data_IF_811818733360
#
_entry.id   IF_811818733360
#
_cell.length_a   1.000
_cell.length_b   1.000
_cell.length_c   1.000
_cell.angle_alpha   90.00
_cell.angle_beta   90.00
_cell.angle_gamma   90.00
#
_symmetry.space_group_name_H-M   'P 1'
#
loop_
_entity.id
_entity.type
_entity.pdbx_description
1 polymer ?
#
# COMPACT_ATOMS: atom_id res chain seq x y z
N UNK A 1 -10.10 -26.64 28.89
CA UNK A 1 -10.88 -26.57 27.55
C UNK A 1 -11.95 -25.69 27.89
N UNK A 2 -11.44 -24.32 26.93
CA UNK A 2 -12.16 -23.17 26.87
C UNK A 2 -13.04 -23.23 26.13
N UNK A 3 -14.76 -23.32 26.88
CA UNK A 3 -16.02 -23.12 26.18
C UNK A 3 -16.11 -21.63 26.09
N UNK A 4 -16.42 -21.24 24.62
CA UNK A 4 -16.75 -20.12 24.08
C UNK A 4 -18.33 -19.65 25.13
N UNK A 5 -18.46 -19.77 26.33
CA UNK A 5 -19.64 -19.08 26.90
C UNK A 5 -19.98 -18.15 26.34
N UNK A 6 -20.84 -18.01 25.74
CA UNK A 6 -22.05 -16.51 25.55
C UNK A 6 -21.70 -15.07 25.45
N UNK A 7 -21.30 -14.97 24.76
CA UNK A 7 -20.99 -13.12 23.81
C UNK A 7 -22.15 -12.95 23.59
N UNK A 8 -23.44 -13.21 24.75
CA UNK A 8 -25.12 -12.59 24.45
C UNK A 8 -25.06 -11.21 23.90
N UNK A 9 -23.95 -10.67 24.13
CA UNK A 9 -23.82 -8.89 23.54
C UNK A 9 -23.63 -9.03 22.09
N UNK A 10 -23.30 -10.26 21.42
CA UNK A 10 -23.19 -10.66 19.68
C UNK A 10 -24.64 -10.75 19.12
N UNK A 11 -25.72 -11.25 20.11
CA UNK A 11 -26.65 -11.28 19.69
C UNK A 11 -27.77 -10.17 19.59
N UNK A 12 -27.56 -9.46 20.20
CA UNK A 12 -28.03 -8.01 20.53
C UNK A 12 -27.28 -7.11 19.21
N UNK A 13 -25.92 -7.46 18.31
CA UNK A 13 -25.93 -7.02 16.98
C UNK A 13 -26.64 -6.78 16.37
N UNK A 14 -27.10 -5.44 15.84
CA UNK A 14 -28.59 -5.33 14.95
C UNK A 14 -28.12 -6.32 13.55
N UNK A 15 -28.59 -7.13 13.50
CA UNK A 15 -28.61 -8.13 12.16
C UNK A 15 -28.61 -7.83 11.46
N UNK A 16 -28.29 -6.32 10.66
CA UNK A 16 -28.34 -5.92 9.61
C UNK A 16 -27.68 -3.85 9.22
N UNK A 17 -26.62 -3.88 10.47
CA UNK A 17 -25.72 -3.09 10.87
C UNK A 17 -24.94 -3.31 9.79
N UNK A 18 -25.11 -2.73 8.50
CA UNK A 18 -23.34 -2.66 7.57
C UNK A 18 -22.44 -2.55 8.33
N UNK A 19 -21.39 -3.53 8.42
CA UNK A 19 -20.22 -3.19 9.05
C UNK A 19 -19.82 -2.56 7.63
N UNK A 20 -19.26 -1.00 8.06
CA UNK A 20 -18.82 -0.38 6.48
C UNK A 20 -17.09 -0.64 7.11
N UNK A 21 -17.21 -1.69 6.17
CA UNK A 21 -15.49 -2.04 6.37
C UNK A 21 -15.00 -0.65 5.10
N UNK A 22 -13.60 -0.52 5.40
CA UNK A 22 -13.04 0.51 4.86
C UNK A 22 -11.41 0.00 4.27
N UNK A 23 -11.41 0.38 3.20
CA UNK A 23 -9.90 0.38 2.49
C UNK A 23 -9.20 1.35 2.63
N UNK A 24 -7.60 1.47 3.08
CA UNK A 24 -6.43 2.29 3.35
C UNK A 24 -5.33 1.64 2.79
N UNK A 25 -4.84 2.60 2.11
CA UNK A 25 -3.66 2.44 1.37
C UNK A 25 -2.61 3.83 1.27
N UNK A 26 -1.06 3.37 2.12
CA UNK A 26 -0.43 4.52 1.72
C UNK A 26 1.29 4.08 1.03
N UNK A 27 1.75 4.72 0.34
CA UNK A 27 3.08 4.87 -0.26
C UNK A 27 3.84 5.83 0.78
N UNK A 28 4.97 5.50 0.87
CA UNK A 28 5.99 6.11 1.37
C UNK A 28 7.68 6.04 0.29
N UNK A 29 8.14 7.52 -0.15
CA UNK A 29 9.72 7.02 -1.22
C UNK A 29 10.72 7.88 -0.24
N UNK A 30 11.60 7.41 -0.04
CA UNK A 30 12.98 7.70 0.35
C UNK A 30 13.69 7.99 -0.67
N UNK A 31 14.64 9.03 -0.85
CA UNK A 31 15.88 9.03 -1.58
C UNK A 31 16.93 9.98 -0.92
N UNK A 32 18.16 9.41 -0.65
CA UNK A 32 19.54 10.13 -1.11
C UNK A 32 20.91 9.66 -1.40
N UNK A 33 21.36 10.58 -1.50
CA UNK A 33 22.67 10.83 -2.49
C UNK A 33 23.77 11.79 -1.53
N UNK A 34 24.88 11.46 -1.43
CA UNK A 34 25.96 12.52 -1.23
C UNK A 34 26.63 12.71 -2.56
N UNK A 35 27.89 13.60 -2.30
CA UNK A 35 28.89 13.89 -3.95
C UNK A 35 28.64 15.11 -4.15
N UNK A 36 29.39 16.00 -4.96
CA UNK A 36 29.16 16.83 -5.86
C UNK A 36 28.35 16.51 -7.09
N UNK A 37 28.06 15.32 -7.54
CA UNK A 37 27.19 14.82 -8.20
C UNK A 37 25.89 13.94 -8.45
N UNK A 38 25.13 14.69 -7.12
CA UNK A 38 24.26 13.96 -6.75
C UNK A 38 22.93 14.00 -7.18
N UNK A 39 22.18 13.34 -6.90
CA UNK A 39 20.74 13.32 -7.86
C UNK A 39 19.61 12.55 -6.75
N UNK A 40 18.55 12.72 -5.81
CA UNK A 40 17.50 11.96 -5.13
C UNK A 40 16.35 12.32 -5.95
N UNK A 41 15.19 11.52 -5.87
CA UNK A 41 14.13 11.83 -6.77
C UNK A 41 13.54 10.91 -6.03
N UNK A 42 12.05 10.87 -6.03
CA UNK A 42 10.95 10.26 -4.82
C UNK A 42 9.45 10.79 -6.01
N UNK A 43 8.81 9.89 -5.89
CA UNK A 43 7.71 9.91 -6.76
C UNK A 43 6.37 9.19 -6.20
N UNK A 44 5.21 9.55 -6.08
CA UNK A 44 4.78 8.75 -5.25
C UNK A 44 3.33 9.29 -6.05
N UNK A 45 1.88 8.24 -6.42
CA UNK A 45 0.92 8.61 -6.65
C UNK A 45 0.16 7.11 -5.93
N UNK A 46 -1.35 7.58 -6.00
CA UNK A 46 -1.82 6.77 -5.12
C UNK A 46 -3.70 7.10 -5.45
N UNK A 47 -4.07 6.20 -6.49
CA UNK A 47 -5.53 6.62 -7.47
C UNK A 47 -6.48 5.69 -6.50
N UNK A 48 -6.99 5.84 -5.78
CA UNK A 48 -8.62 5.17 -5.15
C UNK A 48 -10.12 5.71 -5.94
N UNK A 49 -10.19 4.74 -6.34
CA UNK A 49 -11.34 4.56 -7.79
C UNK A 49 -13.07 3.76 -7.00
N UNK A 50 -13.75 4.16 -6.14
CA UNK A 50 -15.28 3.37 -6.19
C UNK A 50 -15.37 3.43 -7.59
N UNK A 51 -16.57 2.34 -7.81
CA UNK A 51 -16.61 1.44 -8.97
C UNK A 51 -18.37 1.77 -8.30
N UNK A 52 -19.44 1.67 -9.98
CA UNK A 52 -20.72 1.48 -9.58
C UNK A 52 -21.41 0.75 -8.87
N UNK A 53 -20.72 -0.60 -8.99
CA UNK A 53 -21.28 -1.91 -8.45
C UNK A 53 -20.45 -1.90 -7.18
N UNK A 54 -20.11 -0.77 -6.50
CA UNK A 54 -19.93 -0.75 -4.70
C UNK A 54 -18.07 -1.17 -4.01
N UNK A 55 -17.75 -2.02 -5.26
CA UNK A 55 -16.29 -2.12 -5.41
C UNK A 55 -15.37 -0.71 -5.41
N UNK A 56 -13.96 -0.99 -4.95
CA UNK A 56 -12.87 -0.58 -4.81
C UNK A 56 -11.65 -0.32 -5.20
N UNK A 57 -11.24 -0.17 -5.92
CA UNK A 57 -9.80 -0.35 -7.01
C UNK A 57 -9.15 0.69 -6.84
N UNK A 58 -7.79 0.45 -6.58
CA UNK A 58 -6.90 1.06 -5.59
C UNK A 58 -5.49 0.92 -6.97
N UNK A 59 -4.75 1.29 -7.61
CA UNK A 59 -3.24 1.71 -8.64
C UNK A 59 -2.88 2.73 -7.46
N UNK A 60 -1.45 2.02 -7.41
CA UNK A 60 -0.46 3.13 -7.10
C UNK A 60 0.87 2.57 -7.47
N UNK A 61 1.83 3.76 -7.48
CA UNK A 61 3.44 3.73 -8.20
C UNK A 61 4.23 4.28 -6.70
N UNK A 62 5.07 3.92 -6.67
CA UNK A 62 6.17 4.65 -5.84
C UNK A 62 7.32 4.61 -6.41
N UNK A 63 8.44 5.34 -6.35
CA UNK A 63 9.94 5.57 -7.01
C UNK A 63 10.34 6.53 -6.22
N UNK A 64 11.64 5.44 -5.83
CA UNK A 64 12.68 6.24 -5.20
C UNK A 64 14.17 6.11 -6.20
N UNK A 65 14.73 6.80 -6.24
CA UNK A 65 16.03 6.91 -6.96
C UNK A 65 17.06 7.66 -6.43
N UNK A 66 18.03 7.18 -5.60
CA UNK A 66 19.22 7.92 -5.76
C UNK A 66 20.64 7.32 -6.84
N UNK A 67 20.94 8.94 -7.17
CA UNK A 67 22.24 8.28 -7.40
C UNK A 67 23.40 9.44 -7.63
N UNK A 68 24.68 9.07 -6.65
CA UNK A 68 25.84 9.87 -6.00
C UNK A 68 26.59 8.72 -4.98
N UNK A 69 26.87 9.66 -4.46
CA UNK A 69 27.95 8.71 -3.65
C UNK A 69 26.99 8.45 -2.40
N UNK A 70 27.13 6.92 -2.00
CA UNK A 70 26.59 6.47 -0.97
C UNK A 70 24.54 6.75 -1.26
N UNK A 71 24.83 5.75 -2.33
CA UNK A 71 23.38 6.24 -2.68
C UNK A 71 22.06 5.05 -2.28
N UNK A 72 21.25 5.59 -1.35
CA UNK A 72 20.22 4.73 -0.63
C UNK A 72 18.41 5.09 -1.29
N UNK A 73 17.68 4.47 -1.62
CA UNK A 73 16.47 4.63 -2.40
C UNK A 73 15.62 3.53 -1.83
N UNK A 74 14.29 3.81 -1.63
CA UNK A 74 13.57 2.99 -0.73
C UNK A 74 12.31 3.45 -0.89
N UNK A 75 11.34 2.64 -1.04
CA UNK A 75 9.65 2.77 -1.42
C UNK A 75 9.07 1.55 -0.42
N UNK A 76 8.23 1.92 1.11
CA UNK A 76 7.17 1.38 1.93
C UNK A 76 6.47 2.01 0.95
N UNK A 77 4.94 0.49 1.66
CA UNK A 77 3.62 0.60 1.51
C UNK A 77 2.74 -0.22 2.45
N UNK A 78 1.96 0.22 2.62
CA UNK A 78 0.44 -0.18 3.63
C UNK A 78 -0.42 -0.55 2.60
N UNK A 79 -1.08 -1.41 2.85
CA UNK A 79 -2.58 -1.76 2.54
C UNK A 79 -3.27 -2.96 3.32
N UNK A 80 -4.34 -2.52 3.40
CA UNK A 80 -5.58 -2.92 4.56
C UNK A 80 -7.38 -2.62 3.85
N UNK A 81 -7.80 -3.72 4.14
CA UNK A 81 -8.57 -3.79 3.73
C UNK A 81 -9.39 -3.86 2.11
N UNK A 82 -8.55 -4.80 1.32
CA UNK A 82 -8.18 -5.21 -0.02
C UNK A 82 -8.33 -6.45 0.27
N UNK A 83 -9.27 -7.07 -0.94
CA UNK A 83 -9.69 -8.54 -0.65
C UNK A 83 -8.76 -8.94 -1.47
N UNK A 84 -8.29 -8.12 -2.62
CA UNK A 84 -7.34 -9.04 -3.38
C UNK A 84 -6.32 -8.14 -3.72
N UNK A 85 -4.91 -8.25 -3.62
CA UNK A 85 -3.89 -7.30 -3.64
C UNK A 85 -2.50 -7.71 -4.77
N UNK A 86 -2.24 -6.93 -5.76
CA UNK A 86 -1.07 -7.36 -6.84
C UNK A 86 -0.11 -6.37 -6.34
N UNK A 87 1.10 -6.68 -6.13
CA UNK A 87 2.06 -6.00 -5.89
C UNK A 87 3.36 -6.49 -6.73
N UNK A 88 4.04 -5.21 -7.49
CA UNK A 88 5.08 -5.73 -8.23
C UNK A 88 6.54 -4.90 -7.82
N UNK A 89 7.64 -5.19 -7.35
CA UNK A 89 8.75 -4.24 -6.28
C UNK A 89 9.76 -4.96 -7.68
N UNK A 90 10.55 -3.70 -8.00
CA UNK A 90 11.30 -3.63 -8.92
C UNK A 90 12.91 -2.84 -8.46
N UNK A 91 13.72 -3.58 -8.08
CA UNK A 91 14.89 -3.12 -7.12
C UNK A 91 15.86 -3.16 -8.09
N UNK A 92 17.11 -1.96 -8.27
CA UNK A 92 18.42 -2.04 -8.92
C UNK A 92 19.25 -1.27 -8.26
N UNK A 93 20.58 -1.89 -7.74
CA UNK A 93 21.88 -1.16 -7.20
C UNK A 93 22.97 -1.16 -8.03
N UNK A 94 23.65 -0.23 -8.39
CA UNK A 94 24.96 -0.03 -8.58
C UNK A 94 25.87 0.48 -7.80
N UNK A 95 27.18 0.45 -8.38
CA UNK A 95 27.87 1.17 -7.54
C UNK A 95 27.98 2.63 -7.43
N UNK A 96 27.11 3.57 -8.08
CA UNK A 96 26.81 4.66 -7.77
C UNK A 96 25.01 4.99 -7.78
N UNK A 97 24.66 3.82 -8.04
CA UNK A 97 22.73 4.62 -7.73
C UNK A 97 22.04 3.32 -7.16
N UNK A 98 21.20 3.49 -6.43
CA UNK A 98 19.83 2.80 -5.53
C UNK A 98 18.36 3.32 -6.53
N UNK A 99 17.91 2.36 -6.78
CA UNK A 99 16.60 2.40 -7.94
C UNK A 99 15.61 1.37 -6.84
N UNK A 100 14.65 2.04 -6.39
CA UNK A 100 12.96 0.77 -5.82
C UNK A 100 12.02 1.78 -6.70
N UNK A 101 11.04 0.78 -7.28
CA UNK A 101 9.77 0.83 -7.95
C UNK A 101 8.86 0.16 -7.47
N UNK A 102 7.97 0.24 -6.53
CA UNK A 102 6.59 -0.36 -6.46
C UNK A 102 5.20 0.35 -6.66
N UNK A 103 4.18 -1.26 -7.55
CA UNK A 103 3.64 -0.89 -8.49
C UNK A 103 2.34 -1.60 -7.61
N UNK A 104 1.66 -1.20 -7.25
CA UNK A 104 0.26 -1.81 -6.59
C UNK A 104 -1.16 -1.41 -7.02
N UNK A 105 -1.83 -2.71 -7.63
CA UNK A 105 -3.27 -2.85 -7.67
C UNK A 105 -3.50 -3.54 -6.95
N UNK A 106 -4.89 -2.99 -6.25
CA UNK A 106 -5.47 -3.20 -5.14
C UNK A 106 -7.09 -3.82 -5.14
N UNK A 107 -7.74 -4.52 -4.85
CA UNK A 107 -9.28 -4.42 -4.88
C UNK A 107 -10.15 -4.70 -4.16
N UNK A 108 -11.10 -4.32 -3.30
CA UNK A 108 -11.95 -4.29 -2.37
C UNK A 108 -13.47 -4.92 -2.97
N UNK A 109 -13.96 -5.96 -3.01
CA UNK A 109 -15.57 -6.00 -3.74
C UNK A 109 -16.45 -5.92 -2.45
N UNK A 110 -17.57 -5.42 -3.46
CA UNK A 110 -19.06 -5.10 -2.83
C UNK A 110 -19.00 -6.62 -1.94
N UNK A 111 -19.44 -6.33 -0.68
CA UNK A 111 -20.17 -7.27 0.16
C UNK A 111 -21.13 -8.53 -0.73
N UNK A 112 -20.58 -10.05 -0.95
CA UNK A 112 -21.68 -10.58 -1.37
C UNK A 112 -22.69 -11.69 -0.44
#
# INVERSE_FOLDING_TARGET
MMVINDLYYLEDAPKNELILGASSASIVAVASAGGNNSLALTDTDLLLKTKKNGASKLQGTGVALAIGEDPIADVDYTLEGFDKVKVRTIEKQGSNFDLDIVKIKAIDKPNK
#
